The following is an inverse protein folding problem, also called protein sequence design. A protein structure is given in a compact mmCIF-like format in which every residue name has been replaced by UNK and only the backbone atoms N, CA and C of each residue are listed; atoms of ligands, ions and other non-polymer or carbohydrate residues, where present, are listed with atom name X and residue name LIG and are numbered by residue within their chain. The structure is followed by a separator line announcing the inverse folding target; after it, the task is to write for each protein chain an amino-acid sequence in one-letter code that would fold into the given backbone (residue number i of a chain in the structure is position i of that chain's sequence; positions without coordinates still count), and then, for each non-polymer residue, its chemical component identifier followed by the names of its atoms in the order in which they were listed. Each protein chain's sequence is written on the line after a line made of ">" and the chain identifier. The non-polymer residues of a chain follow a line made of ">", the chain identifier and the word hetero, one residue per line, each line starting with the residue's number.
data_IF_168876493829
#
_entry.id   IF_168876493829
#
_cell.length_a   1.000
_cell.length_b   1.000
_cell.length_c   1.000
_cell.angle_alpha   90.00
_cell.angle_beta   90.00
_cell.angle_gamma   90.00
#
_symmetry.space_group_name_H-M   'P 1'
#
loop_
_entity.id
_entity.type
_entity.pdbx_description
1 polymer ?
#
# COMPACT_ATOMS: atom_id res chain seq x y z
N UNK A 1 -12.63 -17.06 5.04
CA UNK A 1 -12.54 -16.31 3.69
C UNK A 1 -12.18 -15.13 4.80
N UNK A 2 -10.80 -14.61 4.65
CA UNK A 2 -10.61 -13.48 5.09
C UNK A 2 -10.56 -12.16 4.53
N UNK A 3 -11.33 -11.22 5.04
CA UNK A 3 -12.06 -10.08 4.62
C UNK A 3 -11.20 -9.08 3.30
N UNK A 4 -12.39 -8.58 2.34
CA UNK A 4 -11.16 -8.04 1.20
C UNK A 4 -10.01 -7.22 1.44
N UNK A 5 -9.76 -6.48 2.60
CA UNK A 5 -9.29 -5.78 3.14
C UNK A 5 -7.96 -6.32 3.95
N UNK A 6 -6.61 -6.19 3.49
CA UNK A 6 -5.57 -6.77 4.71
C UNK A 6 -5.39 -5.25 5.55
N UNK A 7 -5.73 -4.61 5.99
CA UNK A 7 -5.97 -3.90 7.27
C UNK A 7 -7.40 -3.73 7.51
N UNK A 8 -7.48 -3.82 8.74
CA UNK A 8 -8.79 -2.88 9.06
C UNK A 8 -8.80 -1.91 9.56
N UNK A 9 -9.72 -1.39 9.43
CA UNK A 9 -10.23 0.27 9.42
C UNK A 9 -9.33 0.59 11.15
N UNK A 10 -9.24 0.25 11.49
CA UNK A 10 -8.28 0.59 13.02
C UNK A 10 -7.35 0.31 13.33
N UNK A 11 -6.52 -0.18 12.20
CA UNK A 11 -5.22 -0.63 11.83
C UNK A 11 -5.04 0.47 10.72
N UNK A 12 -5.94 0.76 9.62
CA UNK A 12 -5.53 2.03 8.84
C UNK A 12 -5.31 3.52 9.40
N UNK A 13 -6.45 3.38 10.46
CA UNK A 13 -6.48 4.52 11.29
C UNK A 13 -4.81 5.11 11.44
N UNK A 14 -4.65 3.68 12.38
CA UNK A 14 -2.98 4.16 12.75
C UNK A 14 -2.10 4.77 12.03
N UNK A 15 -1.94 4.13 10.71
CA UNK A 15 -0.89 4.14 9.72
C UNK A 15 -1.43 5.68 8.77
N UNK A 16 -2.41 5.88 8.45
CA UNK A 16 -2.40 6.91 7.83
C UNK A 16 -2.05 8.08 7.86
N UNK A 17 -2.15 8.64 9.21
CA UNK A 17 -1.49 10.03 9.17
C UNK A 17 0.02 9.93 9.19
N UNK A 18 0.75 8.92 9.00
CA UNK A 18 2.22 9.09 8.79
C UNK A 18 2.23 8.83 7.30
N UNK A 19 1.50 9.34 6.61
CA UNK A 19 1.50 8.60 5.24
C UNK A 19 1.55 10.07 4.86
N UNK A 20 2.64 10.64 3.38
CA UNK A 20 3.07 11.83 3.25
C UNK A 20 1.70 12.82 2.60
N UNK A 21 1.60 13.81 3.10
CA UNK A 21 0.54 14.72 2.62
C UNK A 21 0.43 14.91 1.32
N UNK A 22 -0.35 15.07 0.43
CA UNK A 22 0.01 15.44 -0.51
C UNK A 22 -0.49 17.10 -0.57
N UNK A 23 0.30 17.66 -0.46
CA UNK A 23 0.57 19.14 -0.54
C UNK A 23 0.94 19.41 -2.32
N UNK A 24 -0.25 20.43 -3.18
CA UNK A 24 -0.22 20.61 -3.91
C UNK A 24 -0.99 20.27 -5.10
N UNK A 25 -0.98 21.03 -6.46
CA UNK A 25 -1.67 20.56 -7.78
C UNK A 25 -1.70 19.29 -8.22
N UNK A 26 -0.65 18.28 -7.43
CA UNK A 26 -0.05 17.36 -8.06
C UNK A 26 -1.17 15.72 -8.00
N UNK A 27 -1.22 15.01 -9.13
CA UNK A 27 -2.58 14.32 -9.06
C UNK A 27 -2.74 13.58 -7.94
N UNK A 28 -3.77 13.13 -7.25
CA UNK A 28 -4.25 12.59 -6.63
C UNK A 28 -3.66 10.82 -6.24
N UNK A 29 -2.52 10.72 -5.44
CA UNK A 29 -1.92 9.41 -5.34
C UNK A 29 -3.07 8.57 -5.47
N UNK A 30 -2.51 7.10 -6.04
CA UNK A 30 -3.29 6.19 -5.71
C UNK A 30 -3.58 5.56 -4.71
N UNK A 31 -4.60 5.21 -4.29
CA UNK A 31 -5.27 5.37 -2.73
C UNK A 31 -4.34 5.22 -1.80
N UNK A 32 -3.29 5.77 -0.58
CA UNK A 32 -2.57 4.95 0.23
C UNK A 32 -2.53 3.48 0.92
N UNK A 33 -3.94 3.74 1.38
CA UNK A 33 -4.74 2.50 2.03
C UNK A 33 -3.82 0.92 0.42
N UNK A 34 -4.60 1.20 -0.64
CA UNK A 34 -4.54 0.26 -1.29
C UNK A 34 -3.25 -0.49 -1.86
N UNK A 35 -1.95 0.82 -1.68
CA UNK A 35 -0.72 0.28 -1.69
C UNK A 35 -0.04 -0.44 -0.61
N UNK A 36 -0.06 0.20 0.07
CA UNK A 36 0.11 -0.13 1.97
C UNK A 36 -0.46 -1.76 2.02
N UNK A 37 -1.81 -1.94 1.73
CA UNK A 37 -2.33 -3.12 1.43
C UNK A 37 -1.60 -4.40 0.79
N UNK A 38 -0.72 -3.99 -0.62
CA UNK A 38 -0.74 -4.24 -1.05
C UNK A 38 0.68 -5.05 -0.60
N UNK A 39 1.67 -3.77 0.10
CA UNK A 39 2.93 -4.14 0.44
C UNK A 39 2.68 -5.81 1.54
N UNK A 40 1.49 -5.12 2.95
CA UNK A 40 1.07 -5.97 3.75
C UNK A 40 0.99 -7.57 3.17
N UNK A 41 0.12 -7.64 1.88
CA UNK A 41 -0.14 -9.00 1.38
C UNK A 41 1.12 -9.20 0.76
N UNK A 42 2.26 -9.04 0.76
CA UNK A 42 3.27 -9.75 -0.25
C UNK A 42 4.24 -10.27 1.29
N UNK A 43 3.70 -9.37 1.98
CA UNK A 43 4.74 -10.04 3.33
C UNK A 43 4.25 -10.97 4.19
N UNK A 44 2.74 -11.39 4.27
CA UNK A 44 2.14 -11.97 4.81
C UNK A 44 1.77 -13.31 3.73
N UNK A 45 1.87 -13.22 2.84
CA UNK A 45 2.15 -14.12 1.60
C UNK A 45 2.89 -15.07 0.45
N UNK A 46 4.17 -13.82 1.62
CA UNK A 46 6.04 -14.32 0.90
C UNK A 46 5.43 -14.23 -0.75
N UNK A 47 4.85 -13.60 -1.28
CA UNK A 47 4.79 -13.71 -3.19
C UNK A 47 5.98 -12.73 -3.50
N UNK A 48 6.16 -12.98 -4.85
CA UNK A 48 7.39 -11.88 -5.81
C UNK A 48 6.34 -10.89 -5.36
N UNK A 49 7.04 -9.85 -5.88
CA UNK A 49 6.50 -8.39 -6.56
C UNK A 49 5.29 -8.57 -7.79
N UNK A 50 6.04 -9.53 -8.16
CA UNK A 50 5.10 -9.57 -9.75
C UNK A 50 4.01 -10.31 -10.12
N UNK A 51 3.39 -10.65 -8.58
CA UNK A 51 2.79 -12.07 -8.60
C UNK A 51 1.88 -11.46 -7.61
N UNK A 52 2.25 -10.16 -7.26
CA UNK A 52 0.75 -9.60 -6.57
C UNK A 52 -0.27 -8.60 -7.09
N UNK A 53 -1.44 -9.63 -5.87
CA UNK A 53 -2.59 -9.37 -6.56
C UNK A 53 -3.10 -8.06 -7.68
N UNK A 54 -3.70 -8.28 -8.61
CA UNK A 54 -4.32 -6.68 -9.35
C UNK A 54 -5.03 -5.57 -8.50
N UNK A 55 -5.85 -6.19 -7.49
CA UNK A 55 -6.13 -4.99 -6.75
C UNK A 55 -6.04 -4.47 -5.94
N UNK A 56 -4.37 -4.63 -5.73
CA UNK A 56 -3.00 -3.70 -5.23
C UNK A 56 -2.37 -2.39 -5.97
N UNK A 57 -3.20 -2.77 -7.65
CA UNK A 57 -3.05 -1.97 -8.72
C UNK A 57 -1.17 -2.16 -9.13
N UNK A 58 -0.48 -1.67 -10.31
CA UNK A 58 0.27 -2.04 -10.47
C UNK A 58 1.64 -2.19 -9.33
N UNK A 59 2.50 -3.42 -9.64
CA UNK A 59 3.25 -4.28 -8.51
C UNK A 59 4.18 -2.95 -8.63
N UNK A 60 4.71 -2.20 -9.85
CA UNK A 60 5.61 -1.61 -9.85
C UNK A 60 5.41 -0.25 -8.85
N UNK A 61 4.42 0.08 -8.75
CA UNK A 61 3.80 1.46 -7.80
C UNK A 61 4.03 1.01 -6.56
N UNK A 62 3.28 -0.19 -6.35
CA UNK A 62 3.81 -0.49 -4.89
C UNK A 62 5.25 -0.50 -4.41
N UNK A 63 6.16 -1.59 -5.25
CA UNK A 63 7.61 -1.30 -5.10
C UNK A 63 7.97 -0.46 -4.99
N UNK A 64 7.89 0.74 -5.87
CA UNK A 64 8.48 1.97 -5.51
C UNK A 64 7.81 2.44 -4.48
N UNK A 65 6.86 2.55 -4.10
CA UNK A 65 6.49 3.25 -2.88
C UNK A 65 7.03 2.32 -1.47
N UNK A 66 7.29 1.04 -1.36
CA UNK A 66 7.68 0.15 -0.32
C UNK A 66 9.17 1.07 -0.20
N UNK A 67 9.72 0.67 -1.46
CA UNK A 67 10.96 1.36 -1.65
C UNK A 67 11.39 2.73 -0.85
N UNK A 68 10.74 3.88 -1.16
CA UNK A 68 10.05 5.28 -0.41
C UNK A 68 10.39 5.19 0.98
N UNK A 69 9.14 4.31 1.51
CA UNK A 69 8.76 3.88 3.01
C UNK A 69 10.22 3.29 3.39
N UNK A 70 10.62 2.61 2.87
CA UNK A 70 12.10 2.25 4.18
C UNK A 70 12.75 2.50 4.27
N UNK A 71 13.41 3.89 3.24
CA UNK A 71 14.52 4.69 3.14
C UNK A 71 13.86 5.99 4.34
N UNK A 72 12.93 5.97 4.70
CA UNK A 72 12.54 7.29 5.37
C UNK A 72 12.59 6.72 7.00
#
# INVERSE_FOLDING_TARGET
>A
MAPLAELTDGQWAVIEPLMPQVRGRSRPYREHRQVVEGIVHRYRCGVAWRDLPERFGPWQTVWKRHARFSRD
#
